data_IF_707604137460
#
_entry.id   IF_707604137460
#
_cell.length_a   1.000
_cell.length_b   1.000
_cell.length_c   1.000
_cell.angle_alpha   90.00
_cell.angle_beta   90.00
_cell.angle_gamma   90.00
#
_symmetry.space_group_name_H-M   'P 1'
#
loop_
_entity.id
_entity.type
_entity.pdbx_description
1 polymer ?
#
# COMPACT_ATOMS: atom_id res chain seq x y z
N UNK A 1 0.74 -28.91 -12.64
CA UNK A 1 2.45 -28.40 -12.85
C UNK A 1 2.51 -27.22 -11.41
N UNK A 2 3.77 -27.75 -10.62
CA UNK A 2 3.69 -27.39 -9.48
C UNK A 2 3.83 -25.50 -9.78
N UNK A 3 3.56 -25.04 -8.81
CA UNK A 3 3.98 -23.22 -8.74
C UNK A 3 4.20 -22.71 -7.55
N UNK A 4 5.48 -21.63 -7.67
CA UNK A 4 5.34 -20.36 -6.92
C UNK A 4 4.66 -19.08 -7.19
N UNK A 5 4.14 -18.60 -6.30
CA UNK A 5 3.44 -17.34 -6.17
C UNK A 5 3.65 -16.51 -5.25
N UNK A 6 3.94 -15.16 -5.89
CA UNK A 6 4.51 -14.41 -5.16
C UNK A 6 3.22 -13.25 -5.40
N UNK A 7 2.90 -12.77 -4.25
CA UNK A 7 1.75 -11.44 -3.96
C UNK A 7 3.02 -10.41 -3.36
N UNK A 8 3.09 -9.40 -4.29
CA UNK A 8 4.06 -8.38 -4.09
C UNK A 8 3.26 -6.93 -3.95
N UNK A 9 2.94 -6.37 -3.35
CA UNK A 9 2.49 -4.91 -3.24
C UNK A 9 2.99 -4.04 -1.91
N UNK A 10 3.22 -2.55 -3.01
CA UNK A 10 3.95 -1.61 -2.21
C UNK A 10 3.19 -1.52 -0.90
N UNK A 11 3.58 -1.21 0.40
CA UNK A 11 3.13 -0.34 1.93
C UNK A 11 2.21 -0.15 1.28
N UNK A 12 0.58 -0.10 1.74
CA UNK A 12 -0.39 0.81 1.53
C UNK A 12 -1.62 0.22 0.48
N UNK A 13 -1.01 -0.92 -0.10
CA UNK A 13 -1.52 -1.70 -1.38
C UNK A 13 -2.94 -2.73 -0.87
N UNK A 14 -2.82 -2.63 0.27
CA UNK A 14 -4.42 -3.84 0.64
C UNK A 14 -3.56 -5.23 1.05
N UNK A 15 -1.84 -4.93 0.99
CA UNK A 15 -1.17 -6.50 1.80
C UNK A 15 -1.63 -7.17 3.05
N UNK A 16 -1.61 -6.58 3.91
CA UNK A 16 -2.54 -7.00 5.19
C UNK A 16 -3.42 -7.65 4.80
N UNK A 17 -4.41 -6.88 4.30
CA UNK A 17 -6.15 -7.42 3.71
C UNK A 17 -5.36 -9.11 3.10
N UNK A 18 -4.75 -9.07 2.07
CA UNK A 18 -4.57 -10.53 1.36
C UNK A 18 -4.04 -11.20 2.69
N UNK A 19 -3.09 -10.82 3.25
CA UNK A 19 -2.28 -11.74 4.32
C UNK A 19 -3.17 -12.11 5.11
N UNK A 20 -3.79 -11.68 5.68
CA UNK A 20 -4.92 -11.82 6.59
C UNK A 20 -5.92 -12.25 6.19
N UNK A 21 -6.44 -12.85 4.97
CA UNK A 21 -7.40 -13.52 4.40
C UNK A 21 -6.94 -14.76 4.51
N UNK A 22 -5.61 -15.26 3.40
CA UNK A 22 -4.95 -15.87 3.30
C UNK A 22 -4.97 -16.82 4.61
N UNK A 23 -4.50 -15.72 6.20
CA UNK A 23 -3.78 -17.08 7.17
C UNK A 23 -5.39 -17.21 7.57
N UNK A 24 -6.22 -16.69 7.63
CA UNK A 24 -7.79 -17.25 8.16
C UNK A 24 -8.20 -18.25 7.32
N UNK A 25 -7.88 -18.75 5.97
CA UNK A 25 -8.14 -19.11 5.32
C UNK A 25 -7.45 -20.65 4.78
N UNK A 26 -6.37 -20.44 5.38
CA UNK A 26 -5.14 -21.64 5.26
C UNK A 26 -5.97 -23.03 4.86
N UNK A 27 -6.52 -23.71 5.99
CA UNK A 27 -6.67 -24.92 6.26
C UNK A 27 -8.08 -25.05 5.09
N UNK A 28 -8.78 -24.41 4.21
CA UNK A 28 -9.18 -24.05 3.02
C UNK A 28 -8.38 -24.38 1.84
N UNK A 29 -7.09 -23.39 1.70
CA UNK A 29 -6.17 -23.05 0.75
C UNK A 29 -5.33 -24.15 0.80
N UNK A 30 -5.34 -25.09 1.63
CA UNK A 30 -4.44 -25.71 1.98
C UNK A 30 -5.16 -27.41 0.96
N UNK A 31 -6.84 -27.47 1.23
CA UNK A 31 -7.01 -28.59 0.80
C UNK A 31 -7.43 -28.23 -0.96
N UNK A 32 -7.41 -27.20 -1.00
CA UNK A 32 -7.26 -26.92 -2.62
C UNK A 32 -6.09 -26.46 -3.23
N UNK A 33 -5.31 -27.16 -2.65
CA UNK A 33 -3.66 -27.52 -3.30
C UNK A 33 -2.58 -26.31 -3.16
N UNK A 34 -3.03 -25.71 -2.24
CA UNK A 34 -2.26 -23.92 -2.04
C UNK A 34 -1.88 -23.96 -0.84
N UNK A 35 -0.63 -23.85 -0.52
CA UNK A 35 0.25 -23.84 0.80
C UNK A 35 0.49 -22.54 0.89
N UNK A 36 -0.02 -21.88 1.67
CA UNK A 36 0.44 -20.51 2.70
C UNK A 36 0.60 -20.49 3.95
N UNK A 37 2.17 -20.19 3.88
CA UNK A 37 3.25 -21.12 4.88
C UNK A 37 2.49 -20.38 6.22
N UNK A 38 2.68 -20.91 7.24
CA UNK A 38 2.36 -20.76 8.78
C UNK A 38 4.35 -20.79 9.14
N UNK A 39 4.42 -19.63 9.87
CA UNK A 39 5.73 -19.50 10.09
C UNK A 39 6.01 -19.80 11.57
N UNK A 40 5.19 -20.50 12.20
CA UNK A 40 5.99 -20.89 13.74
C UNK A 40 7.71 -21.62 13.71
N UNK A 41 8.46 -21.45 14.17
CA UNK A 41 9.37 -22.10 14.26
C UNK A 41 10.21 -22.09 13.65
N UNK A 42 10.30 -21.40 12.73
CA UNK A 42 10.98 -20.64 11.89
C UNK A 42 12.71 -20.83 12.47
N UNK A 43 13.92 -21.01 11.89
CA UNK A 43 14.88 -20.48 12.44
C UNK A 43 15.69 -19.28 12.20
N UNK A 44 15.10 -18.99 10.45
CA UNK A 44 15.57 -17.54 10.28
C UNK A 44 14.53 -16.48 9.74
N UNK A 45 13.40 -16.70 9.67
CA UNK A 45 11.77 -15.65 8.93
C UNK A 45 10.84 -16.62 9.60
N UNK A 46 10.39 -16.03 10.94
CA UNK A 46 9.08 -16.04 11.37
C UNK A 46 7.99 -15.38 10.35
N UNK A 47 7.93 -14.82 9.61
CA UNK A 47 7.21 -14.21 8.91
C UNK A 47 7.31 -14.10 7.25
N UNK A 48 6.63 -13.84 6.19
CA UNK A 48 7.08 -13.40 5.09
C UNK A 48 8.00 -12.13 5.24
N UNK A 49 7.48 -10.84 6.02
CA UNK A 49 8.04 -10.04 6.10
C UNK A 49 9.81 -10.40 5.98
N UNK A 50 10.31 -11.39 7.50
CA UNK A 50 11.53 -11.67 7.66
C UNK A 50 12.25 -12.51 6.41
N UNK A 51 11.87 -13.22 5.31
CA UNK A 51 12.21 -13.54 4.97
C UNK A 51 12.63 -12.51 3.43
N UNK A 52 11.69 -11.79 3.25
CA UNK A 52 12.12 -10.46 2.23
C UNK A 52 13.16 -9.59 2.70
N UNK A 53 13.38 -9.43 4.19
CA UNK A 53 14.54 -8.90 4.97
C UNK A 53 15.92 -9.80 4.59
N UNK A 54 15.66 -10.67 4.44
CA UNK A 54 16.93 -11.73 4.52
C UNK A 54 17.84 -11.37 2.88
N UNK A 55 16.77 -11.23 2.53
CA UNK A 55 17.26 -10.30 0.34
C UNK A 55 17.62 -8.64 0.47
N UNK A 56 16.93 -7.86 1.39
CA UNK A 56 17.35 -6.24 1.51
C UNK A 56 19.17 -6.02 2.43
N UNK A 57 18.78 -7.32 3.06
CA UNK A 57 20.19 -7.57 4.06
C UNK A 57 21.43 -8.35 3.35
N UNK A 58 20.92 -8.62 1.85
CA UNK A 58 22.35 -9.43 0.90
C UNK A 58 22.29 -11.07 1.14
N UNK A 59 21.69 -11.64 2.22
CA UNK A 59 21.73 -12.97 2.53
C UNK A 59 20.75 -13.93 1.90
N UNK A 60 21.02 -14.01 0.41
CA UNK A 60 20.12 -14.61 -0.90
C UNK A 60 19.84 -15.77 -0.50
N UNK A 61 21.34 -16.57 -0.16
CA UNK A 61 21.25 -17.77 0.07
C UNK A 61 20.31 -18.17 0.99
N UNK A 62 20.30 -17.73 2.44
CA UNK A 62 19.12 -18.20 3.38
C UNK A 62 18.12 -18.00 3.14
N UNK A 63 17.84 -16.67 2.13
CA UNK A 63 16.30 -16.88 2.20
C UNK A 63 16.08 -17.62 0.05
N UNK A 64 16.65 -18.68 -0.48
CA UNK A 64 16.51 -19.62 -1.20
C UNK A 64 16.52 -20.19 -0.18
N UNK A 65 17.31 -21.38 0.98
CA UNK A 65 17.39 -22.33 1.61
C UNK A 65 16.13 -22.46 2.25
N UNK A 66 15.50 -21.02 2.60
CA UNK A 66 14.26 -20.84 3.55
C UNK A 66 13.17 -21.64 2.41
N UNK A 67 13.13 -20.77 1.02
CA UNK A 67 12.31 -20.87 -0.07
C UNK A 67 12.30 -22.38 -0.40
N UNK A 68 13.43 -22.81 -0.30
CA UNK A 68 13.36 -24.69 -0.72
C UNK A 68 12.63 -25.36 0.07
N UNK A 69 13.14 -25.13 1.32
CA UNK A 69 12.62 -25.57 2.82
C UNK A 69 10.33 -25.40 2.68
N UNK A 70 10.06 -24.32 2.48
CA UNK A 70 8.99 -24.40 2.47
C UNK A 70 8.39 -24.69 1.05
N UNK A 71 9.18 -24.80 -0.06
CA UNK A 71 8.66 -25.79 -1.14
C UNK A 71 8.40 -27.66 -1.10
N UNK A 72 9.20 -27.74 -0.32
CA UNK A 72 9.41 -29.07 0.14
C UNK A 72 8.03 -29.53 1.06
N UNK A 73 7.68 -28.31 1.72
CA UNK A 73 6.66 -28.96 2.77
C UNK A 73 5.68 -28.41 1.76
N UNK A 74 5.26 -27.71 0.96
CA UNK A 74 3.95 -27.85 0.10
C UNK A 74 4.08 -29.11 -0.89
N UNK A 75 4.99 -29.62 -1.54
CA UNK A 75 4.67 -31.07 -2.04
C UNK A 75 4.46 -31.99 -0.48
N UNK A 76 5.03 -32.25 0.75
CA UNK A 76 5.09 -33.16 1.84
C UNK A 76 3.17 -32.83 2.14
N UNK A 77 2.71 -31.75 2.26
CA UNK A 77 1.63 -31.61 2.27
C UNK A 77 0.30 -31.83 0.81
N UNK A 78 0.96 -32.32 -0.13
CA UNK A 78 0.49 -32.15 -1.20
C UNK A 78 -0.13 -31.16 -2.01
N UNK A 79 -0.01 -30.28 -1.64
CA UNK A 79 -0.05 -28.96 -2.09
C UNK A 79 0.79 -28.75 -3.42
N UNK A 80 -0.20 -28.01 -4.85
CA UNK A 80 0.80 -27.82 -6.08
C UNK A 80 1.17 -26.66 -6.39
N UNK A 81 0.90 -25.81 -5.35
CA UNK A 81 1.34 -24.12 -5.18
C UNK A 81 1.76 -23.99 -3.71
N UNK A 82 2.64 -23.38 -3.93
CA UNK A 82 3.68 -21.99 -2.14
C UNK A 82 3.29 -20.85 -2.55
N UNK A 83 2.12 -20.04 -2.40
CA UNK A 83 1.98 -18.84 -2.11
C UNK A 83 2.60 -18.04 -1.29
N UNK A 84 3.24 -17.33 -1.34
CA UNK A 84 3.85 -16.08 -0.58
C UNK A 84 3.77 -14.71 -0.67
N UNK A 85 3.41 -14.04 0.59
CA UNK A 85 2.55 -12.33 0.42
C UNK A 85 3.96 -12.03 1.20
N UNK A 86 4.23 -10.60 0.61
CA UNK A 86 4.92 -9.82 1.63
C UNK A 86 5.25 -8.34 1.01
N UNK A 87 4.66 -7.04 1.78
CA UNK A 87 4.80 -6.14 0.88
C UNK A 87 6.54 -5.25 1.10
N UNK A 88 7.43 -5.82 1.47
CA UNK A 88 8.41 -5.88 1.99
C UNK A 88 9.04 -6.58 0.11
N UNK A 89 8.74 -7.53 -0.40
CA UNK A 89 9.30 -8.69 -1.30
C UNK A 89 9.21 -6.86 -3.03
N UNK A 90 8.40 -5.47 -2.35
CA UNK A 90 8.43 -4.82 -3.42
C UNK A 90 9.87 -3.68 -3.07
N UNK A 91 10.83 -3.82 -1.87
CA UNK A 91 11.73 -3.11 -1.68
C UNK A 91 13.15 -2.74 -3.26
N UNK A 92 13.54 -1.65 -3.66
CA UNK A 92 14.48 -1.59 -4.09
C UNK A 92 15.74 -2.28 -3.84
N UNK A 93 16.38 -2.84 -2.77
CA UNK A 93 17.11 -3.64 -1.92
C UNK A 93 16.61 -4.89 -2.24
N UNK A 94 15.36 -5.14 -2.61
CA UNK A 94 14.79 -6.82 -2.90
C UNK A 94 14.97 -7.36 -3.91
N UNK A 95 14.26 -6.31 -4.86
CA UNK A 95 13.66 -7.00 -6.19
C UNK A 95 14.98 -7.73 -6.94
N UNK A 96 16.18 -7.04 -6.96
CA UNK A 96 17.21 -8.01 -7.51
C UNK A 96 17.35 -8.80 -7.01
N UNK A 97 17.72 -9.06 -5.92
CA UNK A 97 18.24 -10.37 -4.90
C UNK A 97 17.31 -11.36 -5.29
N UNK A 98 15.73 -10.70 -5.26
CA UNK A 98 14.49 -11.48 -5.07
C UNK A 98 14.75 -12.27 -6.56
N UNK A 99 14.86 -11.41 -7.77
CA UNK A 99 15.28 -12.40 -9.25
C UNK A 99 16.26 -13.15 -9.27
N UNK A 100 16.92 -13.03 -8.33
CA UNK A 100 18.15 -14.08 -8.65
C UNK A 100 17.76 -15.14 -7.96
N UNK A 101 17.15 -14.99 -6.84
CA UNK A 101 16.89 -16.33 -5.98
C UNK A 101 15.55 -17.16 -6.74
N UNK A 102 14.84 -16.52 -7.03
CA UNK A 102 13.58 -17.04 -8.00
C UNK A 102 14.26 -17.80 -9.21
N UNK A 103 15.68 -17.06 -9.85
CA UNK A 103 16.00 -18.03 -10.76
C UNK A 103 16.43 -19.03 -10.42
N UNK A 104 17.28 -19.25 -9.39
CA UNK A 104 18.01 -20.40 -9.03
C UNK A 104 16.94 -21.79 -8.55
N UNK A 105 15.94 -20.60 -7.64
CA UNK A 105 14.50 -21.60 -7.25
C UNK A 105 14.52 -22.32 -8.61
N UNK A 106 13.37 -21.84 -9.95
CA UNK A 106 12.90 -22.58 -11.05
C UNK A 106 14.33 -23.31 -11.61
N UNK A 107 15.82 -23.10 -11.54
CA UNK A 107 16.68 -23.96 -11.97
C UNK A 107 16.46 -25.33 -10.85
N UNK A 108 16.44 -25.37 -10.03
CA UNK A 108 16.34 -26.42 -8.53
C UNK A 108 15.58 -27.14 -9.06
N UNK A 109 14.23 -26.48 -9.17
CA UNK A 109 12.59 -27.49 -8.95
C UNK A 109 12.14 -27.09 -10.00
N UNK A 110 12.22 -26.32 -11.04
CA UNK A 110 11.81 -26.63 -12.33
C UNK A 110 10.63 -26.01 -12.20
N UNK A 111 9.72 -25.54 -11.37
CA UNK A 111 8.55 -25.31 -10.72
C UNK A 111 8.62 -23.49 -11.65
N UNK A 112 7.40 -23.93 -12.19
CA UNK A 112 6.55 -22.02 -12.49
C UNK A 112 6.36 -20.77 -11.16
N UNK A 113 7.52 -19.56 -11.85
CA UNK A 113 7.07 -18.56 -10.97
C UNK A 113 5.88 -17.27 -11.41
N UNK A 114 5.14 -16.92 -10.67
CA UNK A 114 4.39 -15.69 -10.77
C UNK A 114 4.39 -15.20 -9.83
N UNK A 115 4.52 -13.56 -10.29
CA UNK A 115 4.38 -12.54 -9.30
C UNK A 115 3.04 -11.85 -9.49
N UNK A 116 2.31 -11.60 -8.48
CA UNK A 116 0.90 -10.87 -8.38
C UNK A 116 0.97 -9.37 -7.93
N UNK A 117 0.61 -8.68 -8.54
CA UNK A 117 1.26 -7.48 -7.99
C UNK A 117 -0.10 -6.29 -7.85
N UNK A 118 0.03 -6.32 -6.45
CA UNK A 118 -1.41 -5.27 -6.40
C UNK A 118 -0.87 -3.86 -6.28
N UNK A 119 -1.77 -2.92 -7.07
CA UNK A 119 -1.24 -1.57 -7.57
C UNK A 119 -2.91 -0.56 -7.31
N UNK A 120 -1.83 0.43 -6.55
CA UNK A 120 -3.02 1.43 -6.30
C UNK A 120 -2.48 2.49 -6.95
N UNK A 121 -3.55 3.72 -7.72
CA UNK A 121 -2.75 4.46 -8.12
C UNK A 121 -2.00 5.47 -7.35
N UNK A 122 -0.76 6.08 -7.95
CA UNK A 122 0.58 6.67 -7.43
C UNK A 122 -0.43 7.46 -6.22
N UNK A 123 -0.71 8.37 -6.49
CA UNK A 123 -1.68 9.84 -5.61
C UNK A 123 -2.31 9.33 -4.60
N UNK A 124 -3.18 8.22 -4.50
CA UNK A 124 -3.95 7.57 -3.33
C UNK A 124 -2.84 6.77 -2.20
N UNK A 125 -1.90 5.92 -2.85
CA UNK A 125 -0.78 5.82 -2.06
C UNK A 125 0.04 6.50 -1.33
N UNK A 126 0.49 7.64 -2.01
CA UNK A 126 1.45 8.84 -1.77
C UNK A 126 0.56 9.35 -0.31
N UNK A 127 -0.88 9.26 -0.38
CA UNK A 127 -1.40 9.98 0.69
C UNK A 127 -2.09 8.96 1.75
N UNK A 128 -1.64 7.99 1.17
CA UNK A 128 -1.66 7.05 2.10
C UNK A 128 -1.30 6.76 3.35
N UNK A 129 0.44 6.81 2.71
CA UNK A 129 1.95 6.57 3.27
C UNK A 129 2.20 7.79 4.12
N UNK A 130 2.20 9.20 3.76
CA UNK A 130 1.79 10.49 4.16
C UNK A 130 0.99 10.50 5.72
N UNK A 131 -0.14 9.94 5.30
CA UNK A 131 -1.39 9.81 6.59
C UNK A 131 -0.68 8.86 8.04
N UNK A 132 -0.14 7.49 7.42
CA UNK A 132 0.30 7.07 8.52
C UNK A 132 1.79 7.51 8.87
N UNK A 133 2.68 7.92 8.22
CA UNK A 133 3.78 8.61 8.56
C UNK A 133 3.34 9.92 9.74
N UNK A 134 2.33 10.71 9.35
CA UNK A 134 1.45 11.76 10.46
C UNK A 134 1.04 10.93 11.81
N UNK A 135 0.50 10.03 11.28
CA UNK A 135 -0.60 9.24 12.56
C UNK A 135 0.59 8.21 13.36
N UNK A 136 1.34 7.76 12.72
CA UNK A 136 2.57 6.84 13.38
C UNK A 136 3.50 7.57 14.54
N UNK A 137 4.28 7.12 14.98
CA UNK A 137 5.70 7.71 15.82
C UNK A 137 6.38 8.12 14.97
N UNK A 138 6.46 8.22 13.74
CA UNK A 138 7.22 8.74 12.82
C UNK A 138 7.28 9.70 12.73
N UNK A 139 5.82 11.03 13.11
CA UNK A 139 5.34 11.93 13.32
C UNK A 139 6.34 13.17 13.74
N UNK A 140 7.11 12.38 14.38
CA UNK A 140 8.57 13.65 14.32
C UNK A 140 9.79 14.01 13.15
N UNK A 141 9.66 12.82 12.30
CA UNK A 141 10.47 12.91 11.07
C UNK A 141 10.26 13.58 9.91
N UNK A 142 8.51 13.86 9.97
CA UNK A 142 8.42 14.28 8.85
C UNK A 142 7.90 15.76 9.07
N UNK A 143 8.26 16.21 10.02
CA UNK A 143 8.12 17.55 10.68
C UNK A 143 9.35 18.52 10.27
N UNK A 144 10.28 18.14 9.94
CA UNK A 144 11.50 18.76 10.27
C UNK A 144 12.32 19.20 8.83
N UNK A 145 12.57 17.99 7.86
CA UNK A 145 13.31 18.21 6.80
C UNK A 145 13.16 17.45 5.24
N UNK A 146 11.62 17.38 4.87
CA UNK A 146 11.52 16.56 3.84
C UNK A 146 10.69 18.03 3.12
N UNK A 147 11.11 18.35 1.62
CA UNK A 147 10.42 18.69 0.84
C UNK A 147 9.51 17.56 0.54
N UNK A 148 8.25 17.37 0.70
CA UNK A 148 6.75 16.79 -0.33
C UNK A 148 7.27 16.48 -1.33
N UNK A 149 7.19 17.23 -2.29
CA UNK A 149 7.17 16.91 -3.87
C UNK A 149 8.82 16.41 -3.88
N UNK A 150 9.71 16.32 -3.31
CA UNK A 150 10.93 15.54 -4.02
C UNK A 150 10.24 13.84 -3.71
N UNK A 151 9.63 14.27 -1.97
CA UNK A 151 9.21 13.12 -1.30
C UNK A 151 8.17 12.25 -2.61
N UNK A 152 6.99 12.81 -2.52
CA UNK A 152 6.10 12.09 -4.18
C UNK A 152 6.53 11.67 -4.70
N UNK A 153 7.31 12.37 -6.05
CA UNK A 153 8.27 12.61 -6.85
C UNK A 153 9.60 11.15 -6.95
N UNK A 154 10.00 11.03 -5.79
CA UNK A 154 10.81 9.65 -5.12
C UNK A 154 10.13 8.38 -5.37
N UNK A 155 8.98 8.91 -4.44
CA UNK A 155 7.81 7.45 -4.22
C UNK A 155 7.71 6.81 -5.24
N UNK A 156 6.64 8.17 -6.41
CA UNK A 156 5.88 7.45 -7.74
C UNK A 156 7.49 6.80 -8.59
N UNK A 157 8.25 7.61 -8.86
CA UNK A 157 9.63 7.35 -9.28
C UNK A 157 9.65 5.46 -8.78
N UNK A 158 9.65 5.39 -7.50
CA UNK A 158 10.15 3.60 -7.24
C UNK A 158 9.17 2.89 -7.49
N UNK A 159 7.82 3.29 -7.04
CA UNK A 159 6.33 2.43 -7.63
C UNK A 159 6.58 2.10 -8.64
N UNK A 160 6.98 2.66 -10.14
CA UNK A 160 7.04 2.61 -11.09
C UNK A 160 7.82 1.78 -11.88
N UNK A 161 8.89 1.93 -11.00
CA UNK A 161 10.28 1.15 -11.29
C UNK A 161 9.82 -0.63 -10.89
N UNK A 162 9.14 -0.66 -9.78
CA UNK A 162 8.77 -2.01 -9.09
C UNK A 162 7.60 -2.95 -9.83
N UNK A 163 6.40 -1.77 -10.36
CA UNK A 163 5.54 -2.28 -11.52
C UNK A 163 6.37 -2.68 -12.63
N UNK A 164 7.47 -1.98 -13.28
CA UNK A 164 7.84 -2.17 -14.57
C UNK A 164 8.83 -3.29 -14.63
N UNK A 165 9.36 -3.50 -13.01
CA UNK A 165 10.43 -4.73 -13.16
C UNK A 165 9.34 -5.86 -12.44
N UNK A 166 8.52 -5.86 -12.31
CA UNK A 166 7.59 -7.36 -12.29
C UNK A 166 6.67 -7.32 -13.69
N UNK A 167 6.48 -6.94 -14.14
CA UNK A 167 5.78 -6.65 -15.94
C UNK A 167 6.57 -7.08 -16.70
N UNK A 168 8.11 -7.02 -16.18
CA UNK A 168 9.69 -7.80 -17.32
C UNK A 168 9.39 -9.08 -16.99
N UNK A 169 8.20 -9.60 -15.78
CA UNK A 169 8.85 -10.95 -15.39
C UNK A 169 7.79 -11.57 -15.45
N UNK A 170 6.69 -10.93 -16.43
CA UNK A 170 5.08 -12.04 -16.68
C UNK A 170 4.57 -11.44 -15.78
N UNK A 171 4.83 -10.21 -14.56
CA UNK A 171 3.96 -10.56 -13.41
C UNK A 171 2.71 -9.86 -13.70
N UNK A 172 1.85 -10.37 -13.25
CA UNK A 172 -0.02 -9.63 -12.95
C UNK A 172 -0.28 -8.73 -12.05
N UNK A 173 -0.59 -7.57 -13.14
CA UNK A 173 -0.95 -6.36 -12.13
C UNK A 173 -2.46 -6.09 -11.91
N UNK A 174 -3.07 -6.20 -10.61
CA UNK A 174 -4.46 -6.08 -9.73
C UNK A 174 -4.83 -4.60 -9.20
N UNK A 175 -5.39 -4.02 -9.79
CA UNK A 175 -5.54 -2.91 -8.79
C UNK A 175 -6.36 -2.66 -8.03
N UNK A 176 -6.26 -2.42 -6.88
CA UNK A 176 -6.50 -2.31 -5.53
C UNK A 176 -8.41 -2.15 -5.09
N UNK A 177 -8.47 -0.78 -5.95
CA UNK A 177 -9.88 -0.08 -6.23
C UNK A 177 -11.18 -0.91 -6.15
N UNK A 178 -11.91 -0.95 -5.38
CA UNK A 178 -13.25 -1.37 -5.29
C UNK A 178 -13.45 -3.04 -4.99
N UNK A 179 -12.43 -3.12 -4.19
CA UNK A 179 -12.63 -4.37 -3.71
C UNK A 179 -12.47 -4.73 -2.21
N UNK A 180 -13.14 -5.33 -1.58
CA UNK A 180 -13.32 -5.96 0.07
C UNK A 180 -12.04 -6.43 0.01
N UNK A 181 -11.48 -6.86 1.58
CA UNK A 181 -10.52 -7.27 1.60
C UNK A 181 -10.19 -9.14 1.10
N UNK A 182 -11.27 -9.64 1.54
CA UNK A 182 -11.57 -10.90 0.67
C UNK A 182 -11.47 -10.63 -0.74
N UNK A 183 -12.16 -10.14 -1.45
CA UNK A 183 -12.35 -10.21 -2.81
C UNK A 183 -10.54 -9.96 -3.49
N UNK A 184 -10.53 -8.51 -2.56
CA UNK A 184 -9.04 -8.89 -3.37
C UNK A 184 -7.78 -10.19 -3.38
N UNK A 185 -8.05 -10.66 -2.42
CA UNK A 185 -7.55 -11.83 -2.14
C UNK A 185 -7.60 -12.71 -2.46
N UNK A 186 -8.95 -12.83 -3.24
CA UNK A 186 -9.52 -14.05 -3.81
C UNK A 186 -8.93 -13.99 -5.39
N UNK A 187 -8.83 -12.37 -5.90
CA UNK A 187 -8.17 -11.73 -7.01
C UNK A 187 -6.85 -12.13 -7.17
N UNK A 188 -6.24 -11.99 -6.05
CA UNK A 188 -5.06 -12.39 -5.68
C UNK A 188 -4.10 -13.97 -6.25
N UNK A 189 -5.25 -14.81 -5.51
CA UNK A 189 -5.22 -16.23 -5.68
C UNK A 189 -5.48 -16.68 -6.91
N UNK A 190 -6.74 -16.25 -7.43
CA UNK A 190 -7.06 -16.45 -9.09
C UNK A 190 -6.07 -16.12 -10.12
N UNK A 191 -5.43 -14.54 -10.09
CA UNK A 191 -4.08 -14.25 -10.89
C UNK A 191 -2.95 -15.02 -10.47
N UNK A 192 -2.87 -15.34 -9.38
CA UNK A 192 -1.46 -16.54 -9.44
C UNK A 192 -1.65 -17.81 -9.33
N UNK A 193 -2.50 -18.33 -9.10
CA UNK A 193 -3.06 -19.86 -9.03
C UNK A 193 -3.58 -19.88 -10.33
N UNK A 194 -4.89 -19.64 -11.37
CA UNK A 194 -5.71 -19.53 -12.00
C UNK A 194 -6.90 -20.56 -11.22
N UNK A 195 -6.85 -20.87 -10.44
CA UNK A 195 -8.53 -21.35 -9.76
C UNK A 195 -9.26 -20.10 -8.92
N UNK A 196 -10.65 -20.04 -8.99
CA UNK A 196 -11.38 -19.40 -8.65
C UNK A 196 -11.55 -19.10 -6.65
N UNK A 197 -11.64 -18.82 -6.43
CA UNK A 197 -12.12 -19.09 -4.28
C UNK A 197 -12.88 -17.78 -3.91
N UNK A 198 -14.18 -18.03 -4.22
CA UNK A 198 -15.18 -17.16 -4.13
C UNK A 198 -15.84 -16.85 -2.44
N UNK A 199 -15.58 -18.16 -1.86
CA UNK A 199 -16.01 -17.89 -0.06
C UNK A 199 -14.99 -17.48 0.58
N UNK A 200 -13.42 -16.54 0.50
CA UNK A 200 -12.69 -16.37 1.38
C UNK A 200 -13.52 -15.73 2.56
N UNK A 201 -13.38 -15.97 3.48
CA UNK A 201 -13.06 -15.57 5.08
C UNK A 201 -12.47 -14.58 4.87
N UNK A 202 -12.81 -13.10 5.52
CA UNK A 202 -12.12 -12.41 6.23
C UNK A 202 -11.94 -12.39 7.82
N UNK A 203 -10.76 -12.34 8.57
CA UNK A 203 -10.96 -12.08 9.90
C UNK A 203 -12.04 -11.58 9.94
N UNK A 204 -12.64 -11.34 11.61
CA UNK A 204 -12.95 -9.93 12.14
C UNK A 204 -12.52 -9.26 12.17
N UNK A 205 -12.69 -8.11 11.65
CA UNK A 205 -12.30 -6.99 11.40
C UNK A 205 -11.64 -6.25 12.54
N UNK A 206 -10.29 -6.71 13.08
CA UNK A 206 -9.70 -5.49 14.24
C UNK A 206 -9.51 -4.77 14.01
N UNK A 207 -10.50 -3.71 13.83
CA UNK A 207 -10.92 -2.00 13.78
C UNK A 207 -10.19 -2.09 15.13
N UNK A 208 -8.95 -1.68 15.35
CA UNK A 208 -8.72 -0.46 16.61
C UNK A 208 -9.72 0.83 16.01
N UNK A 209 -10.97 0.88 16.52
CA UNK A 209 -11.40 2.19 16.15
C UNK A 209 -10.63 3.19 16.74
N UNK A 210 -9.48 2.98 17.66
CA UNK A 210 -8.37 4.02 18.36
C UNK A 210 -7.87 4.47 17.59
N UNK A 211 -7.07 3.96 16.59
CA UNK A 211 -6.21 4.22 15.31
C UNK A 211 -6.63 6.03 14.50
N UNK A 212 -8.01 5.78 14.14
CA UNK A 212 -8.25 6.95 13.36
C UNK A 212 -8.60 8.35 14.87
N UNK A 213 -8.17 8.30 15.39
CA UNK A 213 -8.28 9.41 16.64
C UNK A 213 -7.35 10.46 16.60
N UNK A 214 -6.33 9.89 15.68
CA UNK A 214 -5.58 11.20 15.18
C UNK A 214 -7.08 12.52 14.35
N UNK A 215 -7.23 13.20 15.29
CA UNK A 215 -8.60 14.58 14.54
C UNK A 215 -8.42 14.71 13.18
N UNK A 216 -9.26 14.51 12.39
CA UNK A 216 -9.85 14.50 11.05
C UNK A 216 -9.36 15.99 10.86
N UNK A 217 -9.64 17.26 11.29
CA UNK A 217 -9.12 17.95 10.99
C UNK A 217 -7.60 18.02 10.46
N UNK A 218 -6.69 17.19 11.73
CA UNK A 218 -5.26 17.16 11.28
C UNK A 218 -5.07 16.58 10.05
N UNK A 219 -5.73 15.50 9.57
CA UNK A 219 -5.33 14.92 8.55
C UNK A 219 -6.14 15.66 7.24
N UNK A 220 -7.09 16.61 7.52
CA UNK A 220 -7.47 17.28 6.26
C UNK A 220 -6.53 18.49 6.03
N UNK A 221 -6.46 19.31 7.29
CA UNK A 221 -5.59 20.38 7.22
C UNK A 221 -4.05 20.24 6.81
N UNK A 222 -3.70 19.28 7.11
CA UNK A 222 -2.47 18.67 6.47
C UNK A 222 -2.83 18.51 4.85
N UNK A 223 -3.97 17.93 4.24
CA UNK A 223 -3.93 17.38 2.72
C UNK A 223 -4.16 18.71 2.19
N UNK A 224 -5.07 19.52 2.79
CA UNK A 224 -5.36 20.98 2.33
C UNK A 224 -4.08 21.89 1.98
N UNK A 225 -2.87 21.77 2.98
CA UNK A 225 -1.65 22.54 3.12
C UNK A 225 -1.04 21.72 1.97
N UNK A 226 -0.75 20.29 1.62
CA UNK A 226 -0.07 20.16 1.03
C UNK A 226 -0.49 20.02 -0.83
N UNK A 227 -1.73 20.54 -0.87
CA UNK A 227 -2.61 20.62 -2.22
C UNK A 227 -2.20 21.96 -2.58
N UNK A 228 -2.53 22.66 -1.64
CA UNK A 228 -2.29 24.22 -1.72
C UNK A 228 -0.57 24.71 -2.24
N UNK A 229 -0.27 24.01 -1.35
CA UNK A 229 1.80 23.79 -1.90
C UNK A 229 2.07 23.66 -3.49
N UNK A 230 0.98 23.07 -3.76
CA UNK A 230 1.39 21.92 -5.06
C UNK A 230 0.47 22.95 -6.64
N UNK A 231 -0.70 23.93 -6.19
CA UNK A 231 -1.15 24.99 -6.50
C UNK A 231 -0.27 25.97 -6.54
N UNK A 232 0.22 26.25 -6.19
CA UNK A 232 1.03 27.61 -5.84
C UNK A 232 2.85 27.49 -7.15
N UNK A 233 2.49 27.31 -7.46
CA UNK A 233 3.59 27.37 -8.60
C UNK A 233 4.28 26.16 -8.94
N UNK A 234 4.48 25.04 -8.98
CA UNK A 234 5.56 24.31 -9.63
C UNK A 234 4.85 23.17 -10.10
N UNK A 235 4.50 22.81 -11.32
CA UNK A 235 3.41 21.69 -11.78
C UNK A 235 3.81 20.29 -11.67
N UNK A 236 3.05 19.23 -12.19
CA UNK A 236 2.06 19.31 -12.81
C UNK A 236 1.05 18.30 -12.21
N UNK A 237 0.12 18.69 -12.01
CA UNK A 237 -1.16 17.72 -11.63
C UNK A 237 -2.31 18.08 -12.71
N UNK A 238 -2.53 17.03 -13.56
CA UNK A 238 -3.85 17.80 -14.47
C UNK A 238 -4.83 18.37 -13.87
N UNK A 239 -5.55 19.06 -13.82
CA UNK A 239 -6.82 19.14 -13.01
C UNK A 239 -7.95 17.92 -13.34
N UNK A 240 -7.98 17.45 -14.06
CA UNK A 240 -8.49 15.81 -13.97
C UNK A 240 -8.26 15.01 -12.62
N UNK A 241 -6.71 14.93 -12.19
CA UNK A 241 -6.50 14.45 -10.92
C UNK A 241 -6.39 15.48 -9.68
N UNK A 242 -7.08 16.59 -9.85
CA UNK A 242 -7.23 17.55 -8.76
C UNK A 242 -8.79 17.14 -8.42
N UNK A 243 -9.44 17.23 -9.94
CA UNK A 243 -10.95 16.31 -9.62
C UNK A 243 -10.95 15.49 -9.03
N UNK A 244 -10.69 14.46 -9.09
CA UNK A 244 -10.86 12.59 -8.69
C UNK A 244 -10.37 12.72 -7.18
N UNK A 245 -9.35 13.76 -6.97
CA UNK A 245 -8.65 13.66 -5.39
C UNK A 245 -10.07 14.46 -4.55
N UNK A 246 -10.17 15.75 -5.03
CA UNK A 246 -11.67 15.92 -4.39
C UNK A 246 -12.41 15.21 -4.24
N UNK A 247 -13.25 14.41 -5.29
CA UNK A 247 -14.21 13.84 -5.11
C UNK A 247 -14.28 12.88 -4.41
N UNK A 248 -13.07 12.21 -4.32
CA UNK A 248 -12.32 11.01 -3.16
C UNK A 248 -12.65 11.15 -1.82
N UNK A 249 -12.07 12.69 -1.17
CA UNK A 249 -11.87 13.33 -0.16
C UNK A 249 -13.53 13.80 0.39
N UNK A 250 -14.30 14.20 -0.55
CA UNK A 250 -15.75 14.51 -0.56
C UNK A 250 -16.42 13.46 -0.10
N UNK A 251 -15.67 11.76 -0.92
CA UNK A 251 -16.61 10.71 -0.14
C UNK A 251 -16.42 9.90 1.16
N UNK A 252 -15.23 10.56 1.77
CA UNK A 252 -14.48 9.76 3.01
C UNK A 252 -15.00 11.03 4.09
N UNK A 253 -15.75 12.46 3.89
CA UNK A 253 -16.17 12.74 4.98
C UNK A 253 -17.00 13.58 5.00
N UNK A 254 -18.09 12.91 4.75
CA UNK A 254 -19.73 13.01 4.77
C UNK A 254 -20.76 13.24 5.86
N UNK A 255 -19.83 12.74 6.91
CA UNK A 255 -20.72 12.09 8.09
C UNK A 255 -20.58 13.02 8.99
N UNK A 256 -20.11 14.59 8.54
CA UNK A 256 -19.82 15.84 9.85
C UNK A 256 -20.13 16.90 9.10
N UNK A 257 -21.05 17.28 9.73
CA UNK A 257 -21.91 18.59 9.07
C UNK A 257 -20.35 19.75 8.55
N UNK A 258 -20.04 19.85 9.97
CA UNK A 258 -18.78 21.06 10.34
C UNK A 258 -18.08 20.95 9.19
N UNK A 259 -17.41 19.78 8.80
CA UNK A 259 -16.56 19.43 7.66
C UNK A 259 -17.29 19.79 6.57
N UNK A 260 -18.45 19.25 6.04
CA UNK A 260 -18.77 19.14 4.95
C UNK A 260 -18.95 20.77 4.45
N UNK A 261 -18.87 21.70 5.30
CA UNK A 261 -18.52 23.13 4.53
C UNK A 261 -17.55 23.41 4.56
N UNK A 262 -17.08 22.92 5.30
CA UNK A 262 -15.03 23.51 5.56
C UNK A 262 -14.14 22.92 3.88
N UNK A 263 -15.11 21.98 3.58
CA UNK A 263 -13.88 20.99 2.16
C UNK A 263 -15.48 21.67 1.00
N UNK A 264 -16.52 21.97 1.30
CA UNK A 264 -17.36 22.87 0.01
C UNK A 264 -16.69 24.25 -0.17
N UNK A 265 -16.47 25.00 1.09
CA UNK A 265 -16.16 26.38 0.86
C UNK A 265 -14.19 26.11 0.15
N UNK A 266 -13.66 24.90 0.42
CA UNK A 266 -12.32 24.89 -0.30
C UNK A 266 -12.60 24.83 -1.43
N UNK A 267 -13.17 23.32 -1.39
CA UNK A 267 -13.09 23.22 -3.35
C UNK A 267 -14.20 23.70 -4.02
N UNK A 268 -14.77 24.91 -3.84
CA UNK A 268 -15.79 26.15 -4.67
C UNK A 268 -14.32 26.71 -5.09
N UNK A 269 -13.09 27.01 -3.69
CA UNK A 269 -12.26 28.19 -4.16
C UNK A 269 -11.75 27.92 -4.71
N UNK A 270 -11.06 26.03 -5.09
CA UNK A 270 -10.48 26.17 -5.99
C UNK A 270 -10.53 25.88 -7.18
N UNK A 271 -12.21 25.55 -7.66
CA UNK A 271 -12.79 26.01 -8.57
C UNK A 271 -12.89 27.02 -9.42
N UNK A 272 -13.00 28.04 -8.43
CA UNK A 272 -12.95 29.56 -8.98
C UNK A 272 -11.72 29.56 -9.27
N UNK A 273 -10.58 29.19 -8.53
CA UNK A 273 -8.96 29.85 -9.51
C UNK A 273 -8.93 28.95 -10.25
N UNK A 274 -9.31 27.48 -10.55
CA UNK A 274 -9.02 26.91 -12.04
C UNK A 274 -9.65 27.30 -12.97
N UNK A 275 -10.69 28.01 -13.30
CA UNK A 275 -11.53 28.66 -13.92
C UNK A 275 -10.98 29.93 -14.12
N UNK A 276 -10.61 30.87 -13.33
CA UNK A 276 -9.27 31.61 -13.50
C UNK A 276 -8.12 31.55 -14.06
N UNK A 277 -7.51 30.58 -14.61
CA UNK A 277 -6.29 30.11 -15.24
C UNK A 277 -4.80 30.62 -14.23
N UNK A 278 -5.36 30.35 -13.17
CA UNK A 278 -3.88 30.94 -12.25
C UNK A 278 -2.80 31.39 -12.43
N UNK A 279 -2.78 32.96 -12.49
CA UNK A 279 -1.45 33.58 -12.70
C UNK A 279 -1.15 34.20 -11.76
N UNK A 280 -1.91 34.18 -10.64
CA UNK A 280 -1.77 35.10 -9.49
C UNK A 280 -2.01 34.65 -7.81
N UNK A 281 -0.76 34.50 -7.37
CA UNK A 281 -0.43 33.87 -6.35
C UNK A 281 -0.92 33.86 -4.70
N UNK A 282 -1.32 35.20 -4.91
CA UNK A 282 -1.11 35.78 -3.53
C UNK A 282 -2.34 35.80 -2.57
N UNK A 283 -3.44 35.00 -3.13
CA UNK A 283 -5.24 35.14 -2.52
C UNK A 283 -4.94 34.07 -1.46
N UNK A 284 -4.61 32.97 -1.70
CA UNK A 284 -4.46 31.43 -0.80
C UNK A 284 -4.21 31.14 0.07
N UNK A 285 -3.08 32.32 0.59
CA UNK A 285 -2.51 32.30 1.74
C UNK A 285 -3.10 32.96 3.39
N UNK A 286 -4.16 33.92 3.11
CA UNK A 286 -5.41 34.46 3.71
C UNK A 286 -6.00 33.61 4.23
N UNK A 287 -6.60 32.56 2.95
CA UNK A 287 -7.34 31.75 3.65
C UNK A 287 -7.29 30.70 4.09
N UNK A 288 -5.91 30.08 3.81
CA UNK A 288 -5.01 29.20 5.27
C UNK A 288 -4.65 29.86 6.59
N UNK A 289 -4.25 31.06 6.47
CA UNK A 289 -4.68 31.84 7.57
C UNK A 289 -5.58 31.62 8.91
N UNK A 290 -7.22 31.86 8.28
CA UNK A 290 -8.37 31.96 8.32
C UNK A 290 -9.01 30.44 8.96
N UNK A 291 -8.62 29.19 8.17
CA UNK A 291 -8.32 28.11 8.02
C UNK A 291 -7.81 27.57 9.72
N UNK A 292 -6.47 28.14 10.04
CA UNK A 292 -5.35 28.20 10.69
C UNK A 292 -6.13 28.49 12.23
N UNK A 293 -6.77 29.92 12.23
CA UNK A 293 -7.99 30.33 12.98
C UNK A 293 -8.66 29.90 13.70
N UNK A 294 -9.44 28.79 13.00
CA UNK A 294 -10.99 28.02 12.92
C UNK A 294 -10.51 26.80 14.19
N UNK A 295 -9.27 26.38 13.96
CA UNK A 295 -8.78 25.26 15.29
C UNK A 295 -8.96 25.28 16.42
N UNK A 296 -9.11 24.94 17.17
CA UNK A 296 -9.20 25.10 18.59
C UNK A 296 -7.69 24.70 18.75
N UNK A 297 -7.20 25.34 19.99
CA UNK A 297 -5.43 24.83 20.70
C UNK A 297 -5.99 23.30 20.85
N UNK A 298 -5.04 22.75 20.28
CA UNK A 298 -4.90 21.16 21.02
C UNK A 298 -4.45 21.15 22.29
N UNK A 299 -5.76 21.43 23.45
CA UNK A 299 -5.40 20.97 25.00
C UNK A 299 -4.29 19.83 25.32
N UNK A 300 -3.08 19.90 25.62
CA UNK A 300 -2.20 18.87 26.14
C UNK A 300 -2.95 18.25 27.21
N UNK A 301 -3.27 16.95 26.74
CA UNK A 301 -3.81 16.20 28.08
C UNK A 301 -2.48 16.06 29.20
N UNK A 302 -2.90 16.70 30.38
CA UNK A 302 -1.79 16.91 31.20
C UNK A 302 -1.89 15.33 32.02
N UNK A 303 -0.72 15.00 32.19
CA UNK A 303 -0.22 13.13 32.31
C UNK A 303 -1.07 12.97 33.74
#
# INVERSE_FOLDING_TARGET
MPRLVIHVGPHKTGSTSVQSACAANRERLRRDGVLYPEFSGAAFATSHADAASLLGAGRGDAFLDWLLAAWRQAGDEGCDTLLLSSEEFSGSLVLRPLERALRRFRRITGAQTRTVFVHRPVAELALSSLLQSITGEAGTFFKQRYDIRRWAASFATRIRATEAFFARQGGVTIPLAGHPPQALAARVLEAGTGRSFPDLVSPPENVSADKFAASPLLIVSYGLRVMSRVIHGHAIVSPACVTESLATIESLTMNEPAFRKLFDDFTRTLREQIALGVADAERPATLLGRLASCVPPLRRRAA
#
